data_IF_876957688971
#
_entry.id   IF_876957688971
#
_cell.length_a   1.000
_cell.length_b   1.000
_cell.length_c   1.000
_cell.angle_alpha   90.00
_cell.angle_beta   90.00
_cell.angle_gamma   90.00
#
_symmetry.space_group_name_H-M   'P 1'
#
loop_
_entity.id
_entity.type
_entity.pdbx_description
1 polymer ?
#
# COMPACT_ATOMS: atom_id res chain seq x y z
N UNK A 1 -53.47 -67.24 0.28
CA UNK A 1 -52.04 -66.70 0.74
C UNK A 1 -50.89 -66.13 0.44
N UNK A 2 -50.90 -66.06 -0.97
CA UNK A 2 -49.79 -65.46 -1.45
C UNK A 2 -49.93 -63.93 -2.08
N UNK A 3 -51.05 -63.30 -1.87
CA UNK A 3 -51.69 -61.76 -1.78
C UNK A 3 -51.25 -61.03 -0.97
N UNK A 4 -50.84 -61.61 0.21
CA UNK A 4 -50.19 -61.30 1.40
C UNK A 4 -48.79 -60.57 1.69
N UNK A 5 -47.88 -61.29 0.75
CA UNK A 5 -46.20 -61.16 1.35
C UNK A 5 -45.57 -60.60 -0.01
N UNK A 6 -46.66 -59.93 -0.79
CA UNK A 6 -46.03 -58.79 -2.14
C UNK A 6 -46.12 -57.67 -1.05
N UNK A 7 -46.78 -57.73 -0.24
CA UNK A 7 -47.17 -55.99 0.27
C UNK A 7 -46.06 -55.48 1.34
N UNK A 8 -45.33 -56.63 2.02
CA UNK A 8 -44.54 -56.15 3.08
C UNK A 8 -43.41 -55.85 2.25
N UNK A 9 -42.45 -56.56 1.11
CA UNK A 9 -41.28 -56.42 0.68
C UNK A 9 -41.04 -55.56 0.05
N UNK A 10 -42.00 -54.88 -0.29
CA UNK A 10 -41.75 -53.67 -1.40
C UNK A 10 -41.12 -52.27 -0.85
N UNK A 11 -41.42 -51.94 0.32
CA UNK A 11 -41.60 -50.80 1.47
C UNK A 11 -40.52 -50.36 2.02
N UNK A 12 -39.49 -51.57 2.82
CA UNK A 12 -38.30 -51.50 3.17
C UNK A 12 -36.83 -51.43 1.61
N UNK A 13 -37.55 -52.19 0.79
CA UNK A 13 -36.58 -51.85 -0.63
C UNK A 13 -36.44 -50.19 -1.21
N UNK A 14 -37.89 -49.60 -1.28
CA UNK A 14 -38.32 -48.00 -1.31
C UNK A 14 -37.46 -47.45 -0.44
N UNK A 15 -37.40 -47.30 1.18
CA UNK A 15 -37.12 -46.33 2.14
C UNK A 15 -35.58 -46.85 1.40
N UNK A 16 -34.20 -47.96 1.54
CA UNK A 16 -33.27 -48.42 1.27
C UNK A 16 -32.74 -47.59 0.46
N UNK A 17 -33.50 -47.50 -0.59
CA UNK A 17 -33.16 -46.62 -2.39
C UNK A 17 -32.97 -45.02 -2.29
N UNK A 18 -33.86 -44.81 -1.19
CA UNK A 18 -34.00 -43.50 -0.16
C UNK A 18 -32.79 -42.87 0.63
N UNK A 19 -32.46 -43.66 1.23
CA UNK A 19 -31.28 -43.64 1.94
C UNK A 19 -29.92 -43.79 1.50
N UNK A 20 -29.82 -44.17 0.44
CA UNK A 20 -28.12 -44.28 -0.17
C UNK A 20 -28.33 -43.29 -1.63
N UNK A 21 -29.28 -41.92 -1.57
CA UNK A 21 -29.13 -41.02 -2.11
C UNK A 21 -28.39 -40.05 -1.72
N UNK A 22 -26.74 -39.95 -1.59
CA UNK A 22 -25.87 -39.08 -0.90
C UNK A 22 -25.56 -38.10 -2.95
N UNK A 23 -26.72 -37.28 -2.82
CA UNK A 23 -26.50 -36.51 -3.60
C UNK A 23 -25.14 -35.63 -3.38
N UNK A 24 -24.18 -36.26 -4.21
CA UNK A 24 -22.42 -35.21 -4.53
C UNK A 24 -22.63 -35.00 -5.55
N UNK A 25 -22.99 -33.66 -5.71
CA UNK A 25 -22.60 -32.86 -6.95
C UNK A 25 -21.76 -32.11 -6.79
N UNK A 26 -20.52 -32.51 -7.56
CA UNK A 26 -19.79 -31.76 -7.26
C UNK A 26 -18.74 -32.17 -8.88
N UNK A 27 -18.42 -31.44 -9.89
CA UNK A 27 -18.24 -32.00 -11.60
C UNK A 27 -17.73 -30.88 -12.07
N UNK A 28 -16.30 -30.34 -12.35
CA UNK A 28 -16.14 -29.83 -13.48
C UNK A 28 -14.40 -30.74 -13.53
N UNK A 29 -14.29 -31.35 -14.41
CA UNK A 29 -12.87 -31.90 -14.83
C UNK A 29 -13.04 -31.58 -16.30
N UNK A 30 -11.87 -31.04 -16.44
CA UNK A 30 -11.64 -31.18 -17.95
C UNK A 30 -9.68 -31.97 -17.88
N UNK A 31 -9.72 -32.60 -18.67
CA UNK A 31 -8.81 -33.78 -18.74
C UNK A 31 -8.25 -34.60 -20.08
N UNK A 32 -7.27 -34.94 -20.18
CA UNK A 32 -6.78 -36.23 -21.52
C UNK A 32 -6.50 -37.63 -20.83
N UNK A 33 -6.27 -37.40 -19.39
CA UNK A 33 -5.84 -38.70 -18.46
C UNK A 33 -5.27 -38.09 -16.78
N UNK A 34 -5.75 -38.47 -16.41
CA UNK A 34 -5.46 -38.40 -14.55
C UNK A 34 -5.39 -39.23 -13.85
N UNK A 35 -4.32 -39.44 -13.45
CA UNK A 35 -3.25 -40.03 -12.21
C UNK A 35 -3.20 -39.28 -10.60
N UNK A 36 -3.67 -38.10 -10.54
CA UNK A 36 -3.74 -37.59 -8.94
C UNK A 36 -4.37 -36.39 -9.37
N UNK A 37 -5.38 -36.08 -8.69
CA UNK A 37 -5.91 -34.95 -8.46
C UNK A 37 -5.88 -34.24 -7.37
N UNK A 38 -5.68 -32.81 -6.95
CA UNK A 38 -5.24 -32.01 -5.61
C UNK A 38 -6.47 -32.20 -4.91
N UNK A 39 -6.69 -32.49 -3.71
CA UNK A 39 -8.16 -32.48 -2.71
C UNK A 39 -8.18 -31.15 -2.39
N UNK A 40 -7.26 -30.22 -2.49
CA UNK A 40 -7.59 -29.20 -1.99
C UNK A 40 -7.97 -28.03 -2.94
N UNK A 41 -8.09 -28.61 -4.07
CA UNK A 41 -8.27 -27.49 -5.32
C UNK A 41 -9.88 -27.01 -5.56
N UNK A 42 -10.32 -25.83 -5.04
CA UNK A 42 -12.36 -25.53 -5.31
C UNK A 42 -11.89 -25.91 -7.28
N UNK A 43 -11.12 -25.11 -7.60
CA UNK A 43 -11.26 -25.55 -9.04
C UNK A 43 -9.87 -26.17 -10.15
N UNK A 44 -9.54 -26.99 -10.74
CA UNK A 44 -8.51 -27.71 -11.00
C UNK A 44 -9.19 -28.02 -12.26
N UNK A 45 -8.02 -27.09 -13.31
CA UNK A 45 -8.00 -27.36 -14.84
C UNK A 45 -7.34 -27.59 -15.09
N UNK A 46 -6.76 -28.90 -16.01
CA UNK A 46 -5.56 -29.30 -17.11
C UNK A 46 -6.06 -29.56 -18.36
N UNK A 47 -5.27 -28.92 -18.69
CA UNK A 47 -5.70 -28.83 -20.48
C UNK A 47 -4.13 -28.65 -21.59
N UNK A 48 -4.14 -29.56 -22.21
CA UNK A 48 -3.17 -29.54 -23.21
C UNK A 48 -3.15 -28.81 -24.28
N UNK A 49 -4.37 -28.50 -25.60
CA UNK A 49 -4.54 -27.59 -26.17
C UNK A 49 -5.45 -26.33 -25.96
N UNK A 50 -6.51 -26.37 -25.03
CA UNK A 50 -7.73 -24.93 -24.51
C UNK A 50 -8.10 -24.75 -23.59
N UNK A 51 -7.99 -23.19 -23.01
CA UNK A 51 -8.12 -23.55 -21.74
C UNK A 51 -9.24 -22.99 -21.10
N UNK A 52 -9.82 -22.06 -20.18
CA UNK A 52 -11.15 -21.71 -19.69
C UNK A 52 -10.78 -20.24 -20.34
N UNK A 53 -12.26 -20.24 -21.54
CA UNK A 53 -12.15 -18.86 -21.96
C UNK A 53 -13.59 -18.56 -20.98
N UNK A 54 -13.40 -17.24 -20.29
CA UNK A 54 -14.60 -16.39 -19.51
C UNK A 54 -15.32 -15.68 -20.14
N UNK A 55 -16.62 -15.28 -20.53
CA UNK A 55 -17.51 -14.47 -21.32
C UNK A 55 -17.15 -13.17 -21.15
N UNK A 56 -16.69 -12.83 -22.52
CA UNK A 56 -16.06 -11.49 -22.17
C UNK A 56 -17.39 -10.12 -22.94
N UNK A 57 -17.24 -9.33 -21.74
CA UNK A 57 -18.41 -8.61 -21.78
C UNK A 57 -17.85 -7.10 -22.04
N UNK A 58 -18.54 -6.34 -22.69
CA UNK A 58 -18.29 -5.06 -23.27
C UNK A 58 -19.29 -4.08 -22.39
N UNK A 59 -20.25 -4.44 -22.10
CA UNK A 59 -21.02 -3.78 -21.05
C UNK A 59 -22.11 -4.51 -20.19
N UNK A 60 -21.84 -4.20 -18.88
CA UNK A 60 -22.52 -5.06 -17.54
C UNK A 60 -23.34 -3.88 -17.10
N UNK A 61 -23.98 -3.51 -17.75
CA UNK A 61 -25.42 -2.25 -17.15
C UNK A 61 -26.41 -2.88 -17.76
N UNK A 62 -26.27 -3.30 -18.74
CA UNK A 62 -27.44 -4.24 -19.67
C UNK A 62 -28.12 -5.23 -19.13
N UNK A 63 -29.39 -5.77 -19.09
CA UNK A 63 -29.90 -6.95 -18.53
C UNK A 63 -29.40 -8.05 -19.50
N UNK A 64 -29.13 -9.56 -19.17
CA UNK A 64 -29.28 -9.63 -17.58
C UNK A 64 -28.17 -9.76 -16.84
N UNK A 65 -27.08 -8.60 -16.85
CA UNK A 65 -25.75 -8.33 -16.38
C UNK A 65 -25.60 -7.76 -15.27
N UNK A 66 -26.68 -6.45 -15.08
CA UNK A 66 -27.12 -5.22 -14.38
C UNK A 66 -27.66 -5.96 -13.24
N UNK A 67 -28.65 -7.18 -13.27
CA UNK A 67 -29.35 -7.81 -12.66
C UNK A 67 -28.66 -8.82 -11.65
N UNK A 68 -27.67 -9.80 -12.54
CA UNK A 68 -26.83 -10.99 -12.15
C UNK A 68 -26.57 -11.21 -11.02
N UNK A 69 -26.64 -12.27 -10.26
CA UNK A 69 -26.63 -12.50 -8.48
C UNK A 69 -24.72 -12.65 -8.56
N UNK A 70 -24.56 -12.32 -7.08
CA UNK A 70 -23.25 -12.18 -6.49
C UNK A 70 -22.73 -13.58 -7.29
N UNK A 71 -21.23 -13.43 -7.20
CA UNK A 71 -20.88 -14.77 -7.48
C UNK A 71 -20.34 -14.93 -8.79
N UNK A 72 -20.88 -13.93 -9.91
CA UNK A 72 -20.94 -14.28 -11.09
C UNK A 72 -19.35 -14.27 -11.52
N UNK A 73 -18.41 -14.63 -12.60
CA UNK A 73 -16.83 -14.07 -12.94
C UNK A 73 -17.18 -13.96 -14.36
N UNK A 74 -16.45 -12.35 -15.10
CA UNK A 74 -16.77 -12.49 -16.40
C UNK A 74 -15.12 -11.64 -16.61
N UNK A 75 -14.66 -11.54 -18.34
CA UNK A 75 -14.07 -10.92 -18.30
C UNK A 75 -14.39 -9.66 -18.90
N UNK A 76 -14.17 -8.37 -19.04
CA UNK A 76 -14.71 -7.22 -19.25
C UNK A 76 -13.55 -6.08 -19.86
N UNK A 77 -14.16 -6.34 -21.20
CA UNK A 77 -13.20 -5.93 -22.31
C UNK A 77 -12.40 -4.59 -22.11
N UNK A 78 -13.41 -3.60 -21.86
CA UNK A 78 -13.17 -2.38 -21.73
C UNK A 78 -11.76 -2.22 -20.95
N UNK A 79 -11.50 -3.25 -19.57
CA UNK A 79 -10.88 -2.76 -18.43
C UNK A 79 -9.67 -3.86 -18.70
N UNK A 80 -9.88 -4.93 -19.98
CA UNK A 80 -9.17 -6.23 -20.07
C UNK A 80 -8.61 -6.70 -18.90
N UNK A 81 -9.78 -6.74 -17.87
CA UNK A 81 -9.80 -7.18 -16.28
C UNK A 81 -10.82 -8.26 -16.20
N UNK A 82 -10.62 -9.43 -15.37
CA UNK A 82 -11.44 -10.13 -14.37
C UNK A 82 -12.18 -9.15 -13.66
N UNK A 83 -13.73 -9.83 -13.80
CA UNK A 83 -14.20 -8.92 -13.00
C UNK A 83 -15.28 -10.45 -11.98
N UNK A 84 -15.65 -9.97 -10.77
CA UNK A 84 -16.55 -10.98 -10.01
C UNK A 84 -17.74 -9.92 -9.68
N UNK A 85 -18.97 -10.07 -9.58
CA UNK A 85 -19.90 -9.85 -9.21
C UNK A 85 -20.25 -9.80 -7.88
N UNK A 86 -20.20 -8.73 -6.66
CA UNK A 86 -20.31 -8.74 -5.07
C UNK A 86 -21.06 -7.64 -4.86
N UNK A 87 -22.25 -7.46 -4.32
CA UNK A 87 -23.06 -6.80 -3.24
C UNK A 87 -23.70 -5.55 -4.68
N UNK A 88 -23.88 -6.75 -5.40
CA UNK A 88 -24.89 -6.45 -6.58
C UNK A 88 -23.87 -5.25 -7.53
N UNK A 89 -22.77 -4.99 -7.62
CA UNK A 89 -21.69 -4.69 -8.17
C UNK A 89 -20.63 -5.53 -9.11
N UNK A 90 -20.46 -5.22 -10.19
CA UNK A 90 -19.11 -5.66 -11.06
C UNK A 90 -17.89 -5.19 -10.32
N UNK A 91 -16.94 -5.62 -9.62
CA UNK A 91 -15.65 -5.43 -8.71
C UNK A 91 -14.53 -6.42 -9.62
N UNK A 92 -13.53 -5.55 -10.18
CA UNK A 92 -12.34 -5.83 -10.88
C UNK A 92 -12.06 -6.85 -9.15
N UNK A 93 -11.09 -8.49 -9.84
CA UNK A 93 -11.02 -9.27 -8.89
C UNK A 93 -9.01 -8.38 -8.80
N UNK A 94 -8.99 -8.65 -8.02
CA UNK A 94 -7.86 -7.26 -7.49
C UNK A 94 -6.85 -6.58 -8.53
N UNK A 95 -6.81 -5.43 -8.78
CA UNK A 95 -5.25 -5.60 -9.28
C UNK A 95 -4.84 -5.02 -8.27
N UNK A 96 -3.60 -5.36 -7.65
CA UNK A 96 -2.53 -4.71 -6.97
C UNK A 96 -2.05 -3.28 -7.10
N UNK A 97 -2.65 -2.95 -7.98
CA UNK A 97 -2.64 -1.14 -8.31
C UNK A 97 -3.78 -0.38 -7.22
N UNK A 98 -5.15 -1.36 -7.06
CA UNK A 98 -5.83 -0.39 -6.25
C UNK A 98 -5.76 -0.55 -5.04
N UNK A 99 -4.76 0.44 -4.16
CA UNK A 99 -4.56 0.92 -2.89
C UNK A 99 -5.02 2.16 -2.84
N UNK A 100 -6.22 2.46 -2.17
CA UNK A 100 -6.59 3.62 -1.49
C UNK A 100 -5.27 4.07 -0.58
N UNK A 101 -4.45 4.88 -1.49
CA UNK A 101 -2.99 5.40 -0.88
C UNK A 101 -3.98 6.66 -0.08
N UNK A 102 -2.91 7.25 0.62
CA UNK A 102 -3.07 8.44 1.18
C UNK A 102 -3.46 9.53 -0.18
N UNK A 103 -4.65 10.25 0.15
CA UNK A 103 -4.88 11.36 -0.94
C UNK A 103 -3.51 12.61 -0.70
N UNK A 104 -3.22 13.35 -0.52
CA UNK A 104 -2.06 14.30 -0.45
C UNK A 104 -3.11 16.02 -1.02
N UNK A 105 -2.84 16.86 -0.30
CA UNK A 105 -3.38 17.82 -0.63
C UNK A 105 -2.16 19.28 -0.29
N UNK A 106 -2.29 20.45 -1.64
CA UNK A 106 -1.77 21.36 -0.86
C UNK A 106 -2.96 22.79 -1.12
N UNK A 107 -1.96 24.01 -1.39
CA UNK A 107 -2.89 25.31 -1.09
C UNK A 107 -3.48 25.47 -2.93
N UNK A 108 -2.83 24.90 -4.19
CA UNK A 108 -3.33 24.32 -5.18
C UNK A 108 -4.50 23.46 -5.62
N UNK A 109 -5.12 22.37 -4.31
CA UNK A 109 -5.68 21.19 -4.85
C UNK A 109 -5.16 19.79 -3.96
N UNK A 110 -5.76 18.96 -4.81
CA UNK A 110 -5.00 17.61 -4.41
C UNK A 110 -3.28 17.16 -5.31
N UNK A 111 -2.69 16.64 -4.85
CA UNK A 111 -1.42 16.24 -5.49
C UNK A 111 -1.42 15.35 -5.85
N UNK A 112 -1.31 14.86 -7.32
CA UNK A 112 -0.92 13.09 -7.92
C UNK A 112 -0.17 12.68 -8.02
N UNK A 113 0.78 12.83 -7.59
CA UNK A 113 2.19 12.50 -7.68
C UNK A 113 2.35 11.66 -5.78
N UNK A 114 2.91 10.48 -5.82
CA UNK A 114 3.23 10.05 -4.71
C UNK A 114 4.10 10.99 -3.55
N UNK A 115 4.11 11.24 -2.48
CA UNK A 115 4.43 11.93 -1.57
C UNK A 115 5.84 11.16 -1.19
N UNK A 116 6.74 11.46 -1.16
CA UNK A 116 7.57 10.89 -0.31
C UNK A 116 8.37 11.46 1.27
N UNK A 117 8.33 10.94 2.07
CA UNK A 117 8.92 11.69 3.43
C UNK A 117 10.37 10.79 3.53
N UNK A 118 11.54 12.08 3.51
CA UNK A 118 13.04 11.30 3.99
C UNK A 118 13.23 12.27 5.16
N UNK A 119 13.67 11.17 6.02
CA UNK A 119 13.81 11.95 7.97
C UNK A 119 14.91 11.10 7.79
N UNK A 120 16.53 11.62 8.62
CA UNK A 120 17.42 11.37 9.30
C UNK A 120 17.89 12.46 10.22
N UNK A 121 18.76 12.04 11.19
CA UNK A 121 19.40 12.88 12.07
C UNK A 121 21.25 12.94 11.27
N UNK A 122 21.65 13.97 11.12
CA UNK A 122 22.86 14.56 10.89
C UNK A 122 23.58 15.36 11.97
N UNK A 123 24.67 14.45 12.09
CA UNK A 123 26.09 15.54 12.84
C UNK A 123 26.17 16.78 12.60
N UNK A 124 26.42 17.57 13.08
CA UNK A 124 26.68 19.40 12.66
C UNK A 124 28.51 19.16 12.22
N UNK A 125 28.87 19.69 11.40
CA UNK A 125 30.59 19.65 11.10
C UNK A 125 30.84 21.11 12.02
N UNK A 126 32.21 20.43 12.07
CA UNK A 126 33.14 21.80 13.00
C UNK A 126 33.17 23.39 12.63
N UNK A 127 32.54 23.42 11.20
CA UNK A 127 32.29 24.55 10.41
C UNK A 127 30.77 24.96 10.59
N UNK A 128 30.50 24.42 11.13
CA UNK A 128 29.03 25.07 11.73
C UNK A 128 27.88 25.04 9.96
N UNK A 129 28.41 24.27 9.09
CA UNK A 129 27.94 23.97 7.99
C UNK A 129 27.21 22.51 7.17
N UNK A 130 26.93 21.80 7.71
CA UNK A 130 26.48 20.82 7.17
C UNK A 130 25.61 20.71 6.27
N UNK A 131 26.30 19.41 5.13
CA UNK A 131 25.39 18.84 4.35
C UNK A 131 25.18 18.05 4.32
N UNK A 132 23.64 17.14 3.60
CA UNK A 132 23.16 16.20 3.60
C UNK A 132 23.08 15.92 2.42
N UNK A 133 23.07 14.50 2.28
CA UNK A 133 22.45 13.80 1.30
C UNK A 133 21.42 12.71 1.17
N UNK A 134 20.24 13.73 0.29
CA UNK A 134 19.11 12.56 0.38
C UNK A 134 18.67 12.03 -1.03
N UNK A 135 19.85 11.51 -1.67
CA UNK A 135 19.87 11.16 -3.64
C UNK A 135 18.85 9.92 -3.05
N UNK A 136 18.83 9.50 -2.02
CA UNK A 136 18.32 7.93 -1.68
C UNK A 136 16.21 8.04 -1.69
N UNK A 137 16.31 9.33 -1.57
CA UNK A 137 14.29 9.33 -1.64
C UNK A 137 14.47 9.70 -3.04
N UNK A 138 14.99 10.22 -4.18
CA UNK A 138 14.94 10.27 -5.68
C UNK A 138 13.47 11.18 -5.50
N UNK A 139 13.62 12.10 -5.09
CA UNK A 139 12.92 13.47 -5.61
C UNK A 139 13.18 13.87 -6.41
N UNK A 140 12.06 14.14 -7.38
CA UNK A 140 11.68 14.98 -8.44
C UNK A 140 11.08 16.66 -8.54
N UNK A 141 11.02 16.77 -7.54
CA UNK A 141 10.18 18.15 -6.74
C UNK A 141 10.59 17.93 -4.71
N UNK A 142 11.34 18.90 -4.11
CA UNK A 142 10.74 19.01 -3.03
C UNK A 142 10.16 20.14 -2.57
N UNK A 143 8.93 19.99 -1.78
CA UNK A 143 7.88 20.80 -1.64
C UNK A 143 8.38 21.41 0.12
N UNK A 144 9.06 20.36 0.75
CA UNK A 144 9.06 21.32 2.34
C UNK A 144 10.31 20.87 3.03
N UNK A 145 11.60 21.37 3.79
CA UNK A 145 12.52 20.77 4.64
C UNK A 145 12.42 21.96 5.90
N UNK A 146 12.40 20.71 7.00
CA UNK A 146 12.27 21.18 8.27
C UNK A 146 13.75 20.61 9.20
N UNK A 147 14.03 21.53 9.87
CA UNK A 147 15.44 21.09 10.34
C UNK A 147 14.72 21.83 11.90
N UNK A 148 15.92 20.89 12.70
CA UNK A 148 15.81 21.27 14.22
C UNK A 148 17.34 20.71 14.53
N UNK A 149 18.18 21.59 15.39
CA UNK A 149 19.34 21.14 16.25
C UNK A 149 19.24 20.96 17.46
N UNK A 150 19.53 19.82 18.48
CA UNK A 150 19.80 19.66 19.70
C UNK A 150 21.56 19.48 20.05
N UNK A 151 21.65 20.11 20.65
CA UNK A 151 23.02 19.99 21.51
C UNK A 151 23.54 21.52 22.21
N UNK A 152 24.53 21.48 22.54
CA UNK A 152 25.11 22.56 23.47
C UNK A 152 24.61 22.44 24.80
N UNK A 153 25.71 23.31 25.77
CA UNK A 153 26.06 22.45 26.79
C UNK A 153 25.31 23.72 28.31
N UNK A 154 24.87 25.06 27.25
CA UNK A 154 24.22 26.15 28.02
C UNK A 154 23.27 27.22 26.92
N UNK A 155 22.88 27.43 27.60
CA UNK A 155 22.14 28.85 26.12
C UNK A 155 22.73 29.68 25.48
N UNK A 156 24.39 29.49 25.36
CA UNK A 156 25.19 30.24 24.58
C UNK A 156 25.51 29.37 23.33
N UNK A 157 25.71 28.13 23.57
CA UNK A 157 26.06 27.37 22.61
C UNK A 157 24.78 26.32 22.20
N UNK A 158 23.66 26.76 22.40
CA UNK A 158 22.54 25.96 22.26
C UNK A 158 21.93 26.45 20.57
N UNK A 159 21.68 25.16 19.76
CA UNK A 159 22.29 25.72 18.38
C UNK A 159 20.80 25.84 18.05
N UNK A 160 20.56 26.96 16.86
CA UNK A 160 19.75 26.76 16.34
C UNK A 160 20.09 26.62 14.95
N UNK A 161 19.23 26.04 14.03
CA UNK A 161 19.48 25.33 12.96
C UNK A 161 18.45 26.10 11.45
N UNK A 162 18.89 26.27 10.66
CA UNK A 162 18.28 26.98 9.22
C UNK A 162 19.03 26.07 8.19
N UNK A 163 17.98 26.37 6.87
CA UNK A 163 18.25 25.67 5.59
C UNK A 163 18.93 26.98 5.32
N UNK A 164 19.81 26.49 4.56
CA UNK A 164 20.69 27.91 3.46
C UNK A 164 20.51 27.76 1.97
N UNK A 165 19.88 26.56 1.33
CA UNK A 165 19.43 25.48 0.13
C UNK A 165 19.24 24.56 -0.36
N UNK A 166 18.94 24.09 -0.87
CA UNK A 166 18.92 22.17 -1.46
C UNK A 166 18.85 22.17 -2.92
N UNK A 167 18.95 20.93 -3.56
CA UNK A 167 18.99 20.65 -4.75
C UNK A 167 17.83 19.23 -4.45
N UNK A 168 17.89 18.48 -5.61
CA UNK A 168 16.77 17.13 -5.56
C UNK A 168 17.99 16.21 -4.67
N UNK A 169 19.44 16.48 -4.02
CA UNK A 169 19.86 15.46 -3.98
C UNK A 169 21.01 15.94 -2.73
N UNK A 170 20.51 16.96 -2.09
CA UNK A 170 21.60 17.14 -1.42
C UNK A 170 21.27 18.61 -0.73
N UNK A 171 20.99 18.53 0.75
CA UNK A 171 20.67 20.16 1.48
C UNK A 171 21.83 20.46 1.96
N UNK A 172 21.69 22.09 2.05
CA UNK A 172 22.81 22.88 2.91
C UNK A 172 22.23 23.50 4.02
N UNK A 173 23.16 23.27 5.33
CA UNK A 173 22.02 23.83 6.55
C UNK A 173 23.41 24.51 7.09
N UNK A 174 23.06 25.73 7.58
CA UNK A 174 23.49 26.36 8.51
C UNK A 174 23.37 25.93 10.53
N UNK A 175 24.33 25.65 10.97
CA UNK A 175 23.84 26.14 12.83
C UNK A 175 24.45 27.46 12.94
N UNK A 176 23.59 27.91 13.78
CA UNK A 176 24.31 29.20 14.42
C UNK A 176 24.14 29.06 15.81
N UNK A 177 24.92 29.77 16.94
CA UNK A 177 24.24 29.99 18.27
C UNK A 177 24.77 31.41 18.66
N UNK A 178 24.53 31.43 20.17
CA UNK A 178 24.56 32.72 20.30
C UNK A 178 26.58 33.32 20.40
N UNK A 179 26.43 34.54 20.37
CA UNK A 179 28.25 34.86 20.63
C UNK A 179 28.62 34.65 22.27
N UNK A 180 27.71 35.47 22.74
CA UNK A 180 28.06 35.71 24.56
C UNK A 180 27.03 35.43 25.21
N UNK A 181 25.23 35.49 25.04
CA UNK A 181 23.98 35.95 25.68
C UNK A 181 23.28 35.17 25.21
N UNK A 182 22.19 34.88 25.96
CA UNK A 182 21.06 34.41 25.00
C UNK A 182 20.52 34.86 24.15
N UNK A 183 19.98 34.29 23.03
CA UNK A 183 19.43 35.10 22.09
C UNK A 183 18.03 35.75 22.80
N UNK A 184 17.64 36.83 22.75
CA UNK A 184 16.91 38.32 22.82
C UNK A 184 16.74 37.89 24.31
N UNK A 185 16.48 38.85 25.18
CA UNK A 185 15.99 39.64 26.40
C UNK A 185 16.21 40.73 26.97
N UNK A 186 17.17 41.09 26.67
CA UNK A 186 17.86 42.01 27.64
C UNK A 186 18.85 42.80 26.82
N UNK A 187 18.57 44.07 26.07
CA UNK A 187 19.38 45.09 25.72
C UNK A 187 20.66 45.54 25.56
N UNK A 188 20.98 44.03 24.95
CA UNK A 188 22.84 44.15 24.71
C UNK A 188 22.25 43.30 23.35
N UNK A 189 22.44 44.19 22.12
CA UNK A 189 23.03 43.30 21.02
C UNK A 189 23.98 42.78 20.10
N UNK A 190 23.47 41.49 20.80
CA UNK A 190 24.83 40.11 20.78
C UNK A 190 24.40 39.26 19.29
N UNK A 191 25.04 39.32 18.20
CA UNK A 191 25.07 38.79 17.43
C UNK A 191 24.92 37.04 17.14
N UNK A 192 24.54 36.53 15.92
CA UNK A 192 24.55 34.87 15.67
C UNK A 192 25.77 34.60 15.37
N UNK A 193 26.95 33.50 15.65
CA UNK A 193 27.40 33.54 15.41
C UNK A 193 27.43 31.23 14.79
N UNK A 194 28.47 31.00 14.04
CA UNK A 194 28.69 30.03 13.33
C UNK A 194 28.54 28.90 15.00
N UNK A 195 27.87 27.85 14.97
CA UNK A 195 27.93 26.82 15.80
C UNK A 195 29.40 25.82 15.58
N UNK A 196 30.29 26.25 15.57
CA UNK A 196 31.90 25.32 15.74
C UNK A 196 32.52 25.29 17.00
N UNK A 197 31.87 25.35 18.11
CA UNK A 197 32.87 25.28 19.45
C UNK A 197 32.47 23.63 19.23
N UNK A 198 33.60 23.05 20.69
CA UNK A 198 33.99 21.41 20.85
C UNK A 198 32.62 20.64 21.57
N UNK A 199 31.80 21.39 21.29
CA UNK A 199 30.28 21.09 21.64
C UNK A 199 29.57 20.66 20.40
N UNK A 200 29.93 21.67 19.52
CA UNK A 200 29.60 20.61 17.67
C UNK A 200 29.17 19.41 17.48
N UNK A 201 30.49 18.91 17.44
CA UNK A 201 30.36 17.25 17.25
C UNK A 201 29.42 16.60 18.28
N UNK A 202 29.16 16.97 19.03
CA UNK A 202 27.90 16.24 19.74
C UNK A 202 26.56 16.64 19.52
N UNK A 203 26.75 17.84 18.51
CA UNK A 203 24.94 18.36 18.20
C UNK A 203 24.39 17.24 17.39
N UNK A 204 23.38 17.49 17.32
CA UNK A 204 22.29 16.20 16.03
C UNK A 204 21.51 17.64 15.73
N UNK A 205 21.42 17.45 14.18
CA UNK A 205 20.34 17.69 13.64
C UNK A 205 19.54 17.08 13.20
N UNK A 206 18.22 16.96 13.56
CA UNK A 206 17.15 16.41 12.60
C UNK A 206 15.98 16.88 11.29
N UNK A 207 16.38 16.38 10.59
CA UNK A 207 16.13 16.90 9.32
C UNK A 207 14.78 16.40 8.64
N UNK A 208 13.91 16.36 8.30
CA UNK A 208 12.61 16.17 7.35
C UNK A 208 12.31 16.89 5.85
N UNK A 209 12.83 15.99 5.10
CA UNK A 209 12.15 16.31 3.58
C UNK A 209 10.83 15.94 3.21
N UNK A 210 10.04 16.84 2.87
CA UNK A 210 8.93 16.46 2.06
C UNK A 210 9.17 16.84 0.56
N UNK A 211 8.66 15.86 -0.41
CA UNK A 211 9.06 15.78 -2.02
C UNK A 211 7.93 14.93 -2.39
N UNK A 212 8.36 14.94 -3.89
CA UNK A 212 7.71 13.44 -4.86
C UNK A 212 8.75 13.17 -5.96
#
# INVERSE_FOLDING_TARGET
>A
MLKAMFRYSAFPCLLWLLLCGQAQAQQLLLSDTIWSSSKAALLELKASKQGLLLPRILDTTLAPLNTSPDGMVIYYTPLKSLMVRRNGYWSRVADSLSTAGPVFYNGAGMISKRIKIWADSVSNTPAGLPQVDISSAGFSKILSVNVTARGGTDVTSAPSAAVLGYTLSRLYLILMESKTTPIVLLNTAEGLELHNNAAAAATKIFVTVIGY
#
